data_IF_427299388955
#
_entry.id   IF_427299388955
#
_cell.length_a   1.000
_cell.length_b   1.000
_cell.length_c   1.000
_cell.angle_alpha   90.00
_cell.angle_beta   90.00
_cell.angle_gamma   90.00
#
_symmetry.space_group_name_H-M   'P 1'
#
loop_
_entity.id
_entity.type
_entity.pdbx_description
1 polymer ?
#
# COMPACT_ATOMS: atom_id res chain seq x y z
N UNK A 1 -22.16 15.77 -16.04
CA UNK A 1 -21.87 14.42 -14.67
C UNK A 1 -20.42 15.57 -14.17
N UNK A 2 -20.65 15.73 -13.24
CA UNK A 2 -19.46 16.37 -12.47
C UNK A 2 -18.20 15.40 -12.40
N UNK A 3 -17.24 15.82 -12.89
CA UNK A 3 -15.95 14.73 -11.96
C UNK A 3 -15.40 14.68 -10.52
N UNK A 4 -15.27 12.85 -10.88
CA UNK A 4 -15.18 13.14 -9.64
C UNK A 4 -13.64 12.72 -9.05
N UNK A 5 -13.79 13.33 -7.93
CA UNK A 5 -12.10 13.20 -7.23
C UNK A 5 -11.44 11.89 -7.55
N UNK A 6 -10.60 11.15 -8.37
CA UNK A 6 -10.30 10.14 -8.04
C UNK A 6 -8.89 10.00 -6.29
N UNK A 7 -8.68 8.72 -5.79
CA UNK A 7 -7.69 8.66 -4.99
C UNK A 7 -7.23 7.12 -4.84
N UNK A 8 -6.39 7.11 -4.74
CA UNK A 8 -5.14 6.15 -4.83
C UNK A 8 -4.59 5.71 -3.77
N UNK A 9 -5.09 4.17 -3.48
CA UNK A 9 -4.52 3.75 -2.11
C UNK A 9 -3.45 2.80 -1.93
N UNK A 10 -2.40 1.92 -1.57
CA UNK A 10 -1.35 1.32 -2.31
C UNK A 10 -1.51 0.58 -0.57
N UNK A 11 -1.56 -0.51 -0.47
CA UNK A 11 -1.64 -1.36 0.88
C UNK A 11 -2.89 -1.39 1.35
N UNK A 12 -4.38 -1.62 0.61
CA UNK A 12 -5.31 -1.69 0.63
C UNK A 12 -6.19 -2.13 1.65
N UNK A 13 -5.22 -3.35 2.29
CA UNK A 13 -6.19 -4.53 3.52
C UNK A 13 -6.52 -3.90 4.99
N UNK A 14 -6.21 -3.17 5.26
CA UNK A 14 -6.71 -2.20 6.59
C UNK A 14 -7.39 -1.45 6.33
N UNK A 15 -8.82 -1.85 5.44
CA UNK A 15 -9.78 -0.91 5.06
C UNK A 15 -9.92 0.58 5.03
N UNK A 16 -8.56 1.17 5.64
CA UNK A 16 -8.34 2.58 5.76
C UNK A 16 -8.16 3.33 3.63
N UNK A 17 -7.98 4.32 3.59
CA UNK A 17 -8.06 5.06 2.21
C UNK A 17 -6.99 6.02 2.73
N UNK A 18 -6.45 6.00 3.52
CA UNK A 18 -6.01 7.29 4.12
C UNK A 18 -5.52 8.49 4.05
N UNK A 19 -6.97 8.76 4.35
CA UNK A 19 -7.18 10.60 3.66
C UNK A 19 -8.60 11.04 5.16
N UNK A 20 -7.77 11.03 6.17
CA UNK A 20 -8.63 11.44 7.20
C UNK A 20 -10.06 12.02 6.42
N UNK A 21 -11.21 11.87 7.10
CA UNK A 21 -12.46 12.56 6.47
C UNK A 21 -12.81 12.63 5.56
N UNK A 22 -12.10 11.86 4.42
CA UNK A 22 -12.54 11.69 3.01
C UNK A 22 -14.03 10.85 3.15
N UNK A 23 -14.69 10.46 3.55
CA UNK A 23 -15.46 9.35 3.54
C UNK A 23 -16.85 10.63 3.39
N UNK A 24 -16.73 11.42 4.10
CA UNK A 24 -17.63 12.45 3.97
C UNK A 24 -18.13 13.25 2.24
N UNK A 25 -16.94 12.95 1.80
CA UNK A 25 -17.57 13.40 0.71
C UNK A 25 -17.61 11.67 -0.66
N UNK A 26 -17.93 10.64 -0.65
CA UNK A 26 -18.15 9.55 -1.33
C UNK A 26 -18.90 9.94 -2.05
N UNK A 27 -19.58 10.75 -2.34
CA UNK A 27 -20.41 11.17 -3.70
C UNK A 27 -19.48 12.23 -4.66
N UNK A 28 -18.63 12.69 -4.34
CA UNK A 28 -17.40 13.61 -5.08
C UNK A 28 -16.25 12.33 -5.66
N UNK A 29 -16.25 11.17 -4.89
CA UNK A 29 -14.88 10.74 -4.45
C UNK A 29 -14.68 9.51 -5.32
N UNK A 30 -13.85 8.94 -5.72
CA UNK A 30 -14.04 7.01 -6.21
C UNK A 30 -12.56 7.05 -5.71
N UNK A 31 -12.83 5.77 -5.09
CA UNK A 31 -11.22 4.96 -4.55
C UNK A 31 -10.57 4.29 -5.55
N UNK A 32 -9.71 4.00 -5.47
CA UNK A 32 -8.53 2.93 -6.30
C UNK A 32 -8.04 2.55 -5.25
N UNK A 33 -8.08 1.47 -5.21
CA UNK A 33 -7.50 0.36 -4.00
C UNK A 33 -6.54 -0.63 -4.99
N UNK A 34 -5.24 -1.20 -3.60
CA UNK A 34 -4.45 -1.86 -4.58
C UNK A 34 -4.46 -2.44 -3.48
N UNK A 35 -4.28 -3.81 -3.65
CA UNK A 35 -3.17 -4.77 -3.01
C UNK A 35 -2.67 -5.84 -3.26
N UNK A 36 -1.65 -6.85 -2.83
CA UNK A 36 -1.03 -8.07 -3.65
C UNK A 36 -1.35 -9.11 -3.53
N UNK A 37 -2.35 -9.17 -2.34
CA UNK A 37 -2.59 -10.25 -2.39
C UNK A 37 -4.17 -10.39 -2.09
N UNK A 38 -4.50 -11.24 -3.04
CA UNK A 38 -5.82 -11.56 -4.29
C UNK A 38 -7.09 -12.33 -2.93
N UNK A 39 -6.35 -12.53 -2.41
CA UNK A 39 -7.04 -13.68 -0.89
C UNK A 39 -8.11 -12.09 0.05
N UNK A 40 -7.81 -11.07 0.00
CA UNK A 40 -8.22 -9.63 0.52
C UNK A 40 -9.06 -8.87 -0.21
N UNK A 41 -9.38 -9.10 -1.26
CA UNK A 41 -9.91 -8.13 -2.49
C UNK A 41 -11.03 -8.19 -2.50
N UNK A 42 -11.84 -9.51 -2.10
CA UNK A 42 -13.24 -9.69 -1.94
C UNK A 42 -13.73 -8.93 -0.48
N UNK A 43 -13.02 -8.65 0.15
CA UNK A 43 -13.12 -8.09 1.55
C UNK A 43 -12.69 -6.77 1.33
N UNK A 44 -12.05 -6.16 0.78
CA UNK A 44 -12.12 -4.82 0.28
C UNK A 44 -12.92 -4.32 -0.69
N UNK A 45 -13.46 -5.17 -1.72
CA UNK A 45 -14.60 -4.25 -2.23
C UNK A 45 -15.79 -4.50 -0.86
N UNK A 46 -16.49 -5.38 0.09
CA UNK A 46 -17.18 -5.57 0.73
C UNK A 46 -17.12 -4.03 1.70
N UNK A 47 -15.99 -3.72 1.77
CA UNK A 47 -16.52 -2.35 2.72
C UNK A 47 -16.27 -0.88 1.59
N UNK A 48 -16.51 -0.97 0.64
CA UNK A 48 -16.66 0.38 -0.42
C UNK A 48 -16.84 0.14 -1.53
N UNK A 49 -18.54 0.82 -1.21
CA UNK A 49 -19.30 0.91 -2.66
C UNK A 49 -18.68 2.00 -3.79
N UNK A 50 -17.71 2.66 -3.01
CA UNK A 50 -17.64 3.49 -4.34
C UNK A 50 -15.76 3.37 -4.81
N UNK A 51 -14.87 1.82 -4.53
CA UNK A 51 -13.69 1.47 -5.03
C UNK A 51 -14.08 0.83 -6.43
N UNK A 52 -12.85 0.97 -7.46
CA UNK A 52 -12.30 -0.14 -7.59
C UNK A 52 -11.18 -0.73 -7.22
N UNK A 53 -11.43 -2.39 -7.05
CA UNK A 53 -9.98 -3.07 -6.23
C UNK A 53 -9.32 -3.88 -7.15
N UNK A 54 -7.63 -3.61 -7.28
CA UNK A 54 -7.45 -4.35 -8.47
C UNK A 54 -5.65 -5.18 -7.47
N UNK A 55 -5.71 -6.56 -7.49
CA UNK A 55 -4.57 -7.30 -7.08
C UNK A 55 -3.27 -6.99 -7.88
N UNK A 56 -2.77 -5.44 -7.49
CA UNK A 56 -1.46 -5.64 -8.10
C UNK A 56 -0.56 -5.18 -6.67
N UNK A 57 0.61 -5.78 -6.93
CA UNK A 57 1.48 -4.74 -6.17
C UNK A 57 2.23 -3.81 -6.97
N UNK A 58 2.06 -2.66 -6.55
CA UNK A 58 2.68 -1.82 -6.92
C UNK A 58 4.38 -1.37 -6.41
N UNK A 59 5.32 -1.00 -7.52
CA UNK A 59 6.46 -0.68 -7.04
C UNK A 59 7.27 -0.11 -8.27
N UNK A 60 8.03 0.18 -8.41
CA UNK A 60 9.35 0.80 -9.03
C UNK A 60 9.65 0.11 -10.53
N UNK A 61 9.59 -0.61 -10.97
CA UNK A 61 9.06 -1.37 -12.15
C UNK A 61 8.38 -2.92 -12.25
N UNK A 62 8.09 -3.31 -13.39
CA UNK A 62 7.67 -4.44 -13.59
C UNK A 62 8.94 -5.40 -13.82
N UNK A 63 8.34 -6.59 -12.93
CA UNK A 63 9.15 -7.55 -12.38
C UNK A 63 8.53 -8.38 -11.87
N UNK A 64 9.18 -9.70 -11.68
CA UNK A 64 8.62 -10.29 -10.57
C UNK A 64 9.51 -10.22 -9.43
N UNK A 65 8.93 -10.13 -7.91
CA UNK A 65 9.64 -10.56 -6.32
C UNK A 65 9.28 -11.73 -5.70
N UNK A 66 10.00 -11.21 -4.63
CA UNK A 66 9.55 -12.18 -3.42
C UNK A 66 8.70 -11.45 -2.35
N UNK A 67 7.64 -11.59 -2.19
CA UNK A 67 6.95 -11.14 -0.66
C UNK A 67 6.80 -12.36 0.25
N UNK A 68 7.08 -11.97 1.14
CA UNK A 68 6.85 -12.28 2.42
C UNK A 68 5.52 -11.99 3.51
N UNK A 69 4.65 -13.54 3.57
CA UNK A 69 3.30 -13.01 4.05
C UNK A 69 4.21 -13.09 5.86
N UNK A 70 3.48 -12.59 6.34
CA UNK A 70 3.58 -12.70 7.47
C UNK A 70 3.06 -13.59 8.60
N UNK A 71 2.87 -13.46 9.81
CA UNK A 71 2.08 -13.84 10.64
C UNK A 71 0.87 -13.00 11.15
N UNK A 72 1.11 -11.55 11.20
CA UNK A 72 0.42 -10.92 10.66
C UNK A 72 0.24 -10.16 9.92
N UNK A 73 -0.75 -10.36 8.77
CA UNK A 73 -0.55 -10.28 7.47
C UNK A 73 -0.73 -8.64 6.83
N UNK A 74 -0.87 -7.79 7.90
CA UNK A 74 -0.53 -6.18 7.91
C UNK A 74 0.75 -5.84 8.14
N UNK A 75 1.20 -6.82 8.64
CA UNK A 75 3.35 -6.64 8.54
C UNK A 75 3.84 -7.01 7.12
N UNK A 76 2.96 -7.72 6.22
CA UNK A 76 3.62 -8.56 4.91
C UNK A 76 4.48 -7.60 4.27
N UNK A 77 5.56 -7.91 3.68
CA UNK A 77 6.67 -7.04 3.35
C UNK A 77 7.21 -7.66 1.98
N UNK A 78 7.58 -7.20 1.18
CA UNK A 78 8.95 -7.25 -0.32
C UNK A 78 9.94 -7.28 0.81
N UNK A 79 10.67 -6.68 1.70
CA UNK A 79 11.89 -6.75 2.73
C UNK A 79 11.57 -7.53 3.75
N UNK A 80 12.90 -8.26 4.40
CA UNK A 80 12.80 -9.12 5.44
C UNK A 80 12.92 -8.34 6.86
N UNK A 81 12.25 -8.41 7.75
CA UNK A 81 11.79 -7.92 9.29
C UNK A 81 13.45 -7.87 9.86
N UNK A 82 13.62 -6.78 10.78
CA UNK A 82 14.70 -6.64 10.89
C UNK A 82 15.10 -6.81 12.55
N UNK A 83 15.68 -8.35 12.67
CA UNK A 83 15.41 -9.08 13.84
C UNK A 83 15.98 -8.11 14.83
N UNK A 84 16.75 -7.29 14.76
CA UNK A 84 17.26 -5.58 16.10
C UNK A 84 16.00 -5.55 16.37
N UNK A 85 14.89 -5.49 16.09
CA UNK A 85 13.36 -5.41 16.85
C UNK A 85 12.32 -6.15 17.56
N UNK A 86 13.20 -7.67 17.06
CA UNK A 86 12.57 -8.80 17.38
C UNK A 86 11.70 -9.17 19.04
N UNK A 87 12.33 -8.16 19.69
CA UNK A 87 11.49 -8.29 21.13
C UNK A 87 10.88 -7.40 21.59
N UNK A 88 11.04 -5.70 20.63
CA UNK A 88 9.94 -4.95 20.99
C UNK A 88 8.51 -4.86 21.16
N UNK A 89 7.99 -4.49 22.13
CA UNK A 89 6.44 -4.66 21.68
C UNK A 89 5.86 -3.56 20.69
N UNK A 90 4.55 -3.58 19.70
CA UNK A 90 4.00 -2.97 18.96
C UNK A 90 2.39 -3.09 19.48
N UNK A 91 1.90 -2.36 19.82
CA UNK A 91 0.42 -2.01 19.67
C UNK A 91 -0.48 -1.96 18.43
N UNK A 92 -1.02 -2.97 18.23
CA UNK A 92 -2.05 -3.28 17.20
C UNK A 92 -3.22 -3.51 17.23
N UNK A 93 -4.23 -2.31 17.21
CA UNK A 93 -5.60 -1.74 17.57
C UNK A 93 -5.77 -1.77 18.98
N UNK A 94 -6.41 -3.11 19.72
CA UNK A 94 -6.25 -3.55 21.30
C UNK A 94 -5.48 -4.42 21.93
N UNK A 95 -4.53 -4.94 20.87
CA UNK A 95 -3.38 -5.86 21.50
C UNK A 95 -2.43 -5.40 21.23
N UNK A 96 -1.26 -5.78 22.14
CA UNK A 96 -0.09 -5.82 22.47
C UNK A 96 0.52 -6.83 21.94
N UNK A 97 1.44 -6.42 20.78
CA UNK A 97 2.17 -8.00 20.25
C UNK A 97 3.95 -7.26 20.21
N UNK A 98 4.70 -8.71 20.51
CA UNK A 98 6.24 -8.66 19.89
C UNK A 98 6.31 -8.41 18.71
N UNK A 99 7.00 -7.91 17.98
CA UNK A 99 7.33 -6.91 16.26
C UNK A 99 7.98 -8.47 15.89
N UNK A 100 8.64 -9.36 16.39
CA UNK A 100 9.35 -10.37 16.00
C UNK A 100 8.70 -11.86 15.83
N UNK A 101 7.21 -11.34 16.59
CA UNK A 101 6.42 -12.48 16.25
C UNK A 101 5.29 -12.65 15.65
N UNK A 102 4.71 -10.76 15.48
CA UNK A 102 4.18 -10.51 13.94
C UNK A 102 4.18 -10.26 12.66
N UNK A 103 6.02 -9.73 12.85
CA UNK A 103 6.56 -9.98 11.59
C UNK A 103 7.15 -11.46 11.15
N UNK A 104 6.83 -12.38 11.99
CA UNK A 104 7.50 -13.70 11.82
C UNK A 104 6.71 -14.45 10.03
N UNK A 105 7.90 -14.60 9.41
CA UNK A 105 7.54 -14.86 7.99
C UNK A 105 6.90 -16.73 7.87
N UNK A 106 5.31 -16.39 7.45
CA UNK A 106 5.01 -17.92 7.27
C UNK A 106 5.30 -18.15 5.82
N UNK A 107 4.83 -17.42 5.22
CA UNK A 107 5.22 -17.92 3.36
C UNK A 107 6.00 -16.88 2.55
N UNK A 108 6.24 -17.67 1.98
CA UNK A 108 6.88 -16.70 0.30
C UNK A 108 6.03 -17.18 -0.90
N UNK A 109 6.10 -16.27 -1.22
CA UNK A 109 5.22 -15.70 -2.88
C UNK A 109 6.41 -15.50 -3.45
N UNK A 110 6.23 -15.55 -5.05
CA UNK A 110 6.66 -14.72 -6.11
C UNK A 110 5.39 -13.68 -6.07
N UNK A 111 5.57 -12.49 -6.32
CA UNK A 111 4.24 -11.65 -7.34
C UNK A 111 4.50 -10.66 -8.08
N UNK A 112 4.03 -10.50 -8.90
CA UNK A 112 4.10 -9.70 -10.09
C UNK A 112 3.97 -7.93 -9.67
N UNK A 113 5.01 -7.25 -10.02
CA UNK A 113 4.97 -5.77 -9.84
C UNK A 113 4.46 -5.06 -10.88
N UNK A 114 4.17 -3.97 -10.82
CA UNK A 114 4.12 -3.10 -11.68
C UNK A 114 3.87 -1.37 -11.34
N UNK A 115 3.95 -0.70 -12.34
CA UNK A 115 4.28 1.01 -11.84
C UNK A 115 2.98 1.50 -12.18
N UNK A 116 2.22 2.66 -11.64
CA UNK A 116 1.83 3.14 -11.32
C UNK A 116 1.44 3.55 -12.55
N UNK A 117 2.30 4.93 -12.93
CA UNK A 117 2.48 5.44 -14.10
C UNK A 117 2.53 4.54 -15.80
N UNK A 118 3.12 3.43 -15.67
CA UNK A 118 2.53 2.09 -16.58
C UNK A 118 1.12 1.54 -16.66
N UNK A 119 0.66 1.29 -15.56
CA UNK A 119 -0.98 1.19 -15.48
C UNK A 119 -1.65 2.23 -16.12
N UNK A 120 -1.27 3.47 -15.71
CA UNK A 120 -1.66 4.68 -16.37
C UNK A 120 -1.79 4.77 -17.80
N UNK A 121 -0.53 4.54 -18.41
CA UNK A 121 -0.26 4.73 -19.42
C UNK A 121 -0.89 3.47 -20.43
N UNK A 122 -1.34 2.48 -19.96
CA UNK A 122 -2.10 1.37 -20.73
C UNK A 122 -3.48 1.54 -20.74
N UNK A 123 -3.84 2.84 -19.89
CA UNK A 123 -5.35 3.27 -19.55
C UNK A 123 -6.21 1.95 -18.66
N UNK A 124 -5.22 1.52 -17.89
CA UNK A 124 -6.03 0.44 -16.99
C UNK A 124 -6.32 1.23 -16.01
N UNK A 125 -5.94 2.58 -15.00
CA UNK A 125 -6.41 3.38 -14.50
C UNK A 125 -6.30 4.86 -15.20
N UNK A 126 -7.37 5.54 -14.23
CA UNK A 126 -7.60 6.99 -14.60
C UNK A 126 -6.24 7.18 -13.76
N UNK A 127 -6.06 8.61 -13.91
CA UNK A 127 -5.19 10.00 -13.16
C UNK A 127 -5.87 10.01 -11.69
N UNK A 128 -4.69 10.13 -10.93
CA UNK A 128 -5.66 9.82 -9.43
C UNK A 128 -4.93 11.49 -9.43
N UNK A 129 -6.01 12.08 -8.34
CA UNK A 129 -5.73 13.17 -7.58
C UNK A 129 -5.00 13.33 -6.12
N UNK A 130 -5.33 12.34 -5.34
CA UNK A 130 -4.56 11.95 -4.24
C UNK A 130 -4.11 10.16 -4.27
N UNK A 131 -3.13 10.16 -3.50
CA UNK A 131 -2.01 9.12 -3.18
C UNK A 131 -1.90 8.84 -1.82
N UNK A 132 -2.48 7.70 -1.12
CA UNK A 132 -2.15 7.26 0.07
C UNK A 132 -1.41 6.37 -0.12
N UNK A 133 0.03 5.60 0.35
CA UNK A 133 0.87 4.42 0.67
C UNK A 133 0.85 4.40 1.74
N UNK A 134 1.00 2.84 2.03
CA UNK A 134 1.36 1.97 3.28
C UNK A 134 1.37 0.59 2.98
N UNK A 135 2.71 0.09 2.36
CA UNK A 135 3.52 -0.81 2.18
C UNK A 135 4.69 -1.69 2.94
N UNK A 136 4.60 -1.40 4.07
CA UNK A 136 5.15 -1.79 4.93
C UNK A 136 6.98 -1.79 4.56
N UNK A 137 7.49 -0.76 4.04
CA UNK A 137 8.67 -0.36 3.95
C UNK A 137 9.60 -0.82 2.35
N UNK A 138 7.89 -0.40 1.79
CA UNK A 138 8.46 0.10 0.21
C UNK A 138 7.46 1.05 -0.58
N UNK A 139 7.55 2.21 0.76
CA UNK A 139 6.96 3.44 0.10
C UNK A 139 7.55 3.95 -1.06
N UNK A 140 8.92 4.34 -0.95
CA UNK A 140 9.45 4.98 -1.99
C UNK A 140 9.38 4.38 -3.17
N UNK A 141 9.78 3.15 -3.25
CA UNK A 141 9.36 2.26 -4.51
C UNK A 141 8.31 2.55 -5.67
N UNK A 142 6.96 2.71 -4.48
CA UNK A 142 5.54 3.51 -4.65
C UNK A 142 5.83 4.31 -5.48
N UNK A 143 6.89 5.09 -5.21
CA UNK A 143 6.74 7.15 -5.46
C UNK A 143 7.57 7.25 -6.78
N UNK A 144 8.66 6.33 -6.56
CA UNK A 144 9.40 6.37 -8.19
C UNK A 144 8.66 5.81 -8.80
N UNK A 145 7.60 4.95 -8.98
CA UNK A 145 6.63 4.11 -9.97
C UNK A 145 5.55 5.18 -10.18
N UNK A 146 5.60 6.19 -9.68
CA UNK A 146 4.23 7.15 -9.88
C UNK A 146 4.80 8.54 -10.40
N UNK A 147 6.15 8.46 -10.38
CA UNK A 147 6.58 9.87 -11.38
C UNK A 147 6.23 10.76 -12.15
N UNK A 148 5.34 10.35 -12.94
CA UNK A 148 4.68 11.03 -13.97
C UNK A 148 3.56 11.82 -13.46
N UNK A 149 2.33 10.70 -12.82
CA UNK A 149 1.44 11.00 -12.11
C UNK A 149 1.39 12.01 -11.14
N UNK A 150 2.55 11.84 -10.59
CA UNK A 150 3.31 12.89 -9.48
C UNK A 150 3.43 14.07 -9.58
N UNK A 151 3.94 14.36 -10.60
CA UNK A 151 4.15 15.40 -11.60
C UNK A 151 2.93 16.12 -12.15
N UNK A 152 2.12 15.03 -12.87
CA UNK A 152 0.98 16.27 -13.90
C UNK A 152 -0.27 15.86 -13.13
N UNK A 153 -0.88 15.45 -12.02
CA UNK A 153 -2.52 15.38 -11.46
C UNK A 153 -2.07 14.75 -9.80
N UNK A 154 -1.30 14.10 -9.18
CA UNK A 154 -1.46 14.11 -8.18
C UNK A 154 -0.89 15.39 -6.85
N UNK A 155 -2.21 15.94 -6.31
CA UNK A 155 -1.82 16.98 -5.82
C UNK A 155 -1.68 16.32 -4.33
N UNK A 156 -1.86 15.95 -3.39
CA UNK A 156 -1.52 15.44 -2.06
C UNK A 156 -1.07 14.01 -2.14
N UNK A 157 0.02 13.68 -1.24
CA UNK A 157 0.32 12.32 -0.92
C UNK A 157 0.24 12.13 1.11
N UNK A 158 -0.12 11.04 1.45
CA UNK A 158 -0.33 10.61 2.68
C UNK A 158 0.72 9.12 2.35
N UNK A 159 1.53 9.22 3.10
CA UNK A 159 2.81 7.76 3.05
C UNK A 159 2.86 7.68 4.74
N UNK A 160 2.67 6.02 4.79
CA UNK A 160 4.23 5.86 5.96
C UNK A 160 5.18 6.03 5.56
N UNK A 161 5.96 6.77 7.11
CA UNK A 161 7.50 6.85 6.40
C UNK A 161 8.47 6.65 7.71
N UNK A 162 9.41 5.90 7.76
CA UNK A 162 10.51 4.91 8.63
C UNK A 162 11.50 5.84 8.52
N UNK A 163 11.45 6.28 10.48
CA UNK A 163 12.91 6.49 11.01
C UNK A 163 14.00 5.62 11.42
N UNK A 164 13.85 4.16 11.29
CA UNK A 164 14.38 3.24 11.42
C UNK A 164 14.28 1.89 10.70
N UNK A 165 14.98 1.48 10.43
CA UNK A 165 15.08 0.38 9.55
C UNK A 165 14.72 -1.09 10.18
N UNK A 166 13.18 -0.88 10.84
CA UNK A 166 12.20 -2.19 10.81
C UNK A 166 12.05 -3.09 10.01
N UNK A 167 12.52 -3.10 8.52
CA UNK A 167 12.57 -3.90 7.72
C UNK A 167 14.10 -3.31 6.99
N UNK A 168 14.52 -4.58 6.75
CA UNK A 168 15.99 -4.41 6.27
C UNK A 168 15.88 -3.86 4.95
N UNK A 169 16.70 -3.32 4.33
CA UNK A 169 16.98 -2.28 2.65
C UNK A 169 16.14 -1.29 2.70
N UNK A 170 14.74 -1.31 3.29
CA UNK A 170 13.90 -0.75 3.13
C UNK A 170 14.30 0.97 3.27
N UNK A 171 13.78 1.87 2.82
CA UNK A 171 14.06 3.30 2.39
C UNK A 171 13.96 4.01 3.98
N UNK A 172 14.66 4.69 4.08
CA UNK A 172 14.80 5.43 5.72
C UNK A 172 14.10 7.42 5.09
N UNK A 173 13.14 7.91 6.33
CA UNK A 173 13.48 9.13 5.53
C UNK A 173 14.34 9.86 6.62
N UNK A 174 15.18 10.37 5.89
CA UNK A 174 16.44 11.33 6.50
C UNK A 174 16.64 13.14 5.54
#
# INVERSE_FOLDING_TARGET
MTEKIITYHIGGRSGSIGFPKIDQFKDETKHIIFDADESCIQQIKDQWDNADVYPYFIGNKNEEIKFNINYCPYTSSVYNFNNSYKDHFIEIGETDYVFGKVCETQKNINIKTDTLDNLHNKKLIPPANFLSIDTQGSEFEVLKGAENLIKNSILAINSEISFVNVYKDSTLFN
#
